data_IF_855719001447
#
_entry.id   IF_855719001447
#
_cell.length_a   1.000
_cell.length_b   1.000
_cell.length_c   1.000
_cell.angle_alpha   90.00
_cell.angle_beta   90.00
_cell.angle_gamma   90.00
#
_symmetry.space_group_name_H-M   'P 1'
#
loop_
_entity.id
_entity.type
_entity.pdbx_description
1 polymer ?
#
# COMPACT_ATOMS: atom_id res chain seq x y z
N UNK A 1 54.33 -12.10 -1.88
CA UNK A 1 52.81 -12.71 -1.50
C UNK A 1 51.77 -13.01 -2.49
N UNK A 2 52.51 -14.11 -3.11
CA UNK A 2 52.49 -14.48 -5.05
C UNK A 2 50.81 -15.32 -5.12
N UNK A 3 50.29 -14.94 -5.40
CA UNK A 3 48.92 -15.79 -5.70
C UNK A 3 49.07 -15.97 -6.85
N UNK A 4 49.54 -17.25 -7.14
CA UNK A 4 49.74 -18.37 -8.30
C UNK A 4 48.45 -18.39 -9.35
N UNK A 5 48.02 -18.07 -10.31
CA UNK A 5 46.85 -18.46 -10.71
C UNK A 5 46.30 -20.04 -11.40
N UNK A 6 44.91 -19.99 -11.40
CA UNK A 6 44.32 -21.51 -11.66
C UNK A 6 44.20 -21.68 -13.06
N UNK A 7 45.23 -22.52 -13.12
CA UNK A 7 45.66 -23.46 -14.52
C UNK A 7 44.35 -24.15 -14.82
N UNK A 8 43.56 -23.75 -16.44
CA UNK A 8 43.14 -24.72 -17.55
C UNK A 8 42.78 -25.71 -16.84
N UNK A 9 41.24 -26.02 -17.14
CA UNK A 9 40.78 -27.12 -17.43
C UNK A 9 40.14 -27.28 -18.64
N UNK A 10 41.13 -28.10 -19.76
CA UNK A 10 40.43 -28.10 -21.04
C UNK A 10 40.38 -29.37 -21.14
N UNK A 11 38.85 -29.80 -21.76
CA UNK A 11 37.60 -30.45 -21.99
C UNK A 11 37.15 -30.41 -23.42
N UNK A 12 37.79 -30.46 -24.32
CA UNK A 12 37.31 -30.78 -25.57
C UNK A 12 36.34 -32.08 -25.07
N UNK A 13 34.89 -32.18 -25.92
CA UNK A 13 34.45 -32.50 -27.69
C UNK A 13 33.02 -31.78 -27.99
N UNK A 14 32.96 -30.69 -28.73
CA UNK A 14 31.66 -30.98 -29.35
C UNK A 14 31.06 -31.72 -30.79
N UNK A 15 29.98 -32.76 -30.31
CA UNK A 15 29.32 -32.92 -31.38
C UNK A 15 28.44 -32.10 -31.78
N UNK A 16 28.26 -31.53 -33.32
CA UNK A 16 27.60 -31.29 -34.34
C UNK A 16 26.53 -32.51 -35.10
N UNK A 17 25.80 -32.45 -35.41
CA UNK A 17 24.82 -31.73 -36.40
C UNK A 17 23.53 -31.65 -36.43
N UNK A 18 22.29 -31.37 -36.53
CA UNK A 18 20.87 -31.78 -37.44
C UNK A 18 20.09 -30.44 -37.65
N UNK A 19 20.61 -30.58 -38.95
CA UNK A 19 20.47 -28.94 -40.23
C UNK A 19 18.69 -29.39 -40.09
N UNK A 20 18.10 -27.90 -39.39
CA UNK A 20 16.87 -27.53 -40.42
C UNK A 20 16.70 -26.11 -40.51
N UNK A 21 15.97 -25.29 -41.39
CA UNK A 21 16.44 -24.36 -42.07
C UNK A 21 15.72 -23.01 -41.41
N UNK A 22 17.11 -21.98 -40.95
CA UNK A 22 16.71 -20.43 -40.30
C UNK A 22 15.10 -19.46 -40.61
N UNK A 23 14.60 -19.43 -39.26
CA UNK A 23 14.03 -18.49 -39.26
C UNK A 23 14.02 -17.28 -38.19
N UNK A 24 15.22 -16.72 -38.78
CA UNK A 24 15.22 -15.18 -38.56
C UNK A 24 14.55 -14.56 -37.33
N UNK A 25 15.83 -13.82 -36.31
CA UNK A 25 15.55 -12.79 -35.84
C UNK A 25 14.29 -11.72 -35.17
N UNK A 26 14.67 -12.03 -33.29
CA UNK A 26 14.70 -10.78 -33.07
C UNK A 26 15.37 -10.87 -31.51
N UNK A 27 16.30 -10.16 -31.22
CA UNK A 27 16.98 -9.79 -30.25
C UNK A 27 15.94 -9.57 -29.12
N UNK A 28 15.33 -10.42 -28.21
CA UNK A 28 15.14 -9.61 -26.90
C UNK A 28 16.29 -9.37 -25.97
N UNK A 29 16.31 -7.98 -26.23
CA UNK A 29 17.17 -7.16 -25.23
C UNK A 29 16.94 -7.79 -24.03
N UNK A 30 17.60 -7.91 -22.71
CA UNK A 30 17.24 -8.39 -21.27
C UNK A 30 16.56 -6.57 -20.91
N UNK A 31 14.85 -7.17 -21.27
CA UNK A 31 14.56 -5.56 -20.17
C UNK A 31 14.89 -5.78 -19.17
N UNK A 32 15.38 -4.44 -18.48
CA UNK A 32 15.59 -4.51 -17.30
C UNK A 32 14.91 -4.53 -16.33
N UNK A 33 15.09 -5.57 -15.65
CA UNK A 33 13.85 -5.44 -14.24
C UNK A 33 13.39 -4.67 -13.76
N UNK A 34 12.62 -3.40 -13.25
CA UNK A 34 12.11 -2.38 -13.01
C UNK A 34 12.14 -2.98 -11.45
N UNK A 35 13.51 -2.16 -10.50
CA UNK A 35 13.60 -2.13 -9.36
C UNK A 35 12.18 -1.76 -8.74
N UNK A 36 11.69 -2.96 -8.14
CA UNK A 36 10.38 -2.47 -7.48
C UNK A 36 10.69 -2.01 -6.33
N UNK A 37 9.96 -0.61 -6.11
CA UNK A 37 10.23 0.34 -4.85
C UNK A 37 9.97 -1.04 -3.81
N UNK A 38 10.08 -0.90 -2.68
CA UNK A 38 9.71 -1.37 -1.21
C UNK A 38 8.28 -1.09 -1.31
N UNK A 39 7.49 -2.04 -0.94
CA UNK A 39 6.44 -1.75 -0.50
C UNK A 39 6.25 -2.11 1.04
N UNK A 40 5.46 -1.28 1.51
CA UNK A 40 4.88 -0.96 2.89
C UNK A 40 3.69 -2.20 2.96
N UNK A 41 3.57 -3.10 3.78
CA UNK A 41 2.60 -4.05 4.13
C UNK A 41 1.84 -3.63 5.72
N UNK A 42 0.71 -3.28 5.50
CA UNK A 42 -0.49 -2.39 6.57
C UNK A 42 -1.09 -3.64 6.43
N UNK A 43 -0.84 -4.55 8.09
CA UNK A 43 -1.55 -5.51 8.33
C UNK A 43 -2.48 -5.44 9.83
N UNK A 44 -3.80 -5.11 9.49
CA UNK A 44 -4.73 -5.24 10.37
C UNK A 44 -4.88 -6.25 11.03
N UNK A 45 -5.15 -6.32 12.52
CA UNK A 45 -5.60 -7.04 13.71
C UNK A 45 -6.93 -7.84 13.16
N UNK A 46 -7.18 -9.06 13.78
CA UNK A 46 -8.62 -9.60 13.46
C UNK A 46 -9.68 -8.86 14.53
N UNK A 47 -9.09 -8.16 15.38
CA UNK A 47 -9.74 -8.01 16.57
C UNK A 47 -10.34 -6.18 15.60
N UNK A 48 -9.66 -5.80 14.89
CA UNK A 48 -9.91 -4.48 14.11
C UNK A 48 -10.65 -4.81 13.01
N UNK A 49 -10.38 -5.46 12.33
CA UNK A 49 -11.54 -5.75 11.19
C UNK A 49 -13.11 -6.16 12.12
N UNK A 50 -12.77 -6.59 12.86
CA UNK A 50 -14.52 -7.41 13.72
C UNK A 50 -15.08 -6.09 13.91
N UNK A 51 -13.71 -5.08 14.77
CA UNK A 51 -14.65 -3.85 14.92
C UNK A 51 -14.90 -2.94 13.82
N UNK A 52 -14.34 -2.84 13.25
CA UNK A 52 -14.77 -2.07 11.55
C UNK A 52 -16.19 -2.73 11.26
N UNK A 53 -16.02 -3.99 11.18
CA UNK A 53 -17.92 -4.22 10.52
C UNK A 53 -18.40 -3.93 11.38
N UNK A 54 -18.46 -3.94 13.27
CA UNK A 54 -19.80 -3.59 14.11
C UNK A 54 -19.95 -2.26 13.78
N UNK A 55 -18.91 -1.45 13.64
CA UNK A 55 -19.23 0.27 13.71
C UNK A 55 -19.89 0.83 12.16
N UNK A 56 -19.77 -0.29 10.78
CA UNK A 56 -20.14 0.09 9.89
C UNK A 56 -21.50 0.16 9.40
N UNK A 57 -22.73 -0.45 10.72
CA UNK A 57 -23.75 -0.13 11.05
C UNK A 57 -24.39 0.80 10.29
N UNK A 58 -24.75 0.57 8.46
CA UNK A 58 -25.28 1.51 7.92
C UNK A 58 -26.98 2.26 8.09
N UNK A 59 -27.12 1.27 9.05
CA UNK A 59 -28.92 1.58 9.48
C UNK A 59 -28.75 2.39 10.62
N UNK A 60 -27.79 2.37 11.43
CA UNK A 60 -27.10 3.41 12.84
C UNK A 60 -26.87 4.58 12.37
N UNK A 61 -26.11 4.33 11.16
CA UNK A 61 -25.23 6.08 10.50
C UNK A 61 -26.59 6.79 10.12
N UNK A 62 -27.54 6.00 9.19
CA UNK A 62 -28.40 6.80 8.62
C UNK A 62 -29.08 7.80 9.29
N UNK A 63 -29.52 6.83 10.67
CA UNK A 63 -30.82 7.34 11.50
C UNK A 63 -30.20 8.59 12.52
N UNK A 64 -28.67 8.16 12.69
CA UNK A 64 -28.15 9.46 13.51
C UNK A 64 -28.38 10.49 12.60
N UNK A 65 -27.50 10.72 11.04
CA UNK A 65 -27.65 11.83 10.26
C UNK A 65 -28.67 12.54 9.82
N UNK A 66 -30.18 11.19 10.14
CA UNK A 66 -31.36 11.92 9.60
C UNK A 66 -31.86 13.12 10.84
N UNK A 67 -31.44 12.40 11.93
CA UNK A 67 -31.58 13.18 13.66
C UNK A 67 -30.65 14.43 13.53
N UNK A 68 -29.23 14.50 13.31
CA UNK A 68 -28.20 15.41 13.01
C UNK A 68 -28.81 16.41 12.08
N UNK A 69 -29.23 16.13 10.92
CA UNK A 69 -30.19 17.04 10.12
C UNK A 69 -31.12 17.51 10.54
N UNK A 70 -32.11 17.06 10.98
CA UNK A 70 -33.13 17.68 11.82
C UNK A 70 -32.95 18.89 13.06
N UNK A 71 -31.65 18.31 13.79
CA UNK A 71 -31.25 19.17 14.90
C UNK A 71 -30.57 20.34 13.94
N UNK A 72 -29.97 20.50 12.93
CA UNK A 72 -29.14 21.67 12.29
C UNK A 72 -30.80 22.31 11.48
N UNK A 73 -31.62 21.76 10.87
CA UNK A 73 -32.52 22.93 10.13
C UNK A 73 -33.28 23.31 11.57
N UNK A 74 -33.62 22.66 12.65
CA UNK A 74 -33.96 23.34 13.78
C UNK A 74 -33.23 24.34 14.61
N UNK A 75 -31.45 24.53 14.36
CA UNK A 75 -30.97 25.15 14.85
C UNK A 75 -30.23 25.04 16.17
N UNK A 76 -30.53 23.90 16.52
CA UNK A 76 -30.47 23.26 18.11
C UNK A 76 -29.12 22.19 17.74
N UNK A 77 -28.31 22.08 16.94
CA UNK A 77 -27.30 21.30 16.50
C UNK A 77 -26.08 21.63 17.09
N UNK A 78 -25.69 23.36 17.18
CA UNK A 78 -24.90 24.21 17.88
C UNK A 78 -24.89 24.68 19.48
N UNK A 79 -24.57 23.86 20.11
CA UNK A 79 -24.81 24.49 21.50
C UNK A 79 -23.40 25.07 21.85
N UNK A 80 -23.29 26.25 23.32
CA UNK A 80 -21.93 26.44 23.95
C UNK A 80 -21.40 25.60 23.94
N UNK A 81 -21.57 24.36 24.54
CA UNK A 81 -20.60 23.64 25.23
C UNK A 81 -19.85 22.60 23.38
N UNK A 82 -20.69 22.18 22.81
CA UNK A 82 -20.07 21.29 21.39
C UNK A 82 -18.88 23.01 21.06
N UNK A 83 -19.55 24.05 20.62
CA UNK A 83 -18.49 25.11 20.51
C UNK A 83 -17.20 25.03 21.26
N UNK A 84 -17.31 24.70 22.38
CA UNK A 84 -16.33 24.88 23.28
C UNK A 84 -15.24 23.99 23.31
N UNK A 85 -15.84 22.18 22.80
CA UNK A 85 -15.25 21.34 22.75
C UNK A 85 -14.50 21.41 21.48
N UNK A 86 -15.04 21.89 20.25
CA UNK A 86 -14.72 21.98 19.29
C UNK A 86 -13.28 22.67 18.57
N UNK A 87 -13.65 24.41 19.33
CA UNK A 87 -12.73 24.85 19.25
C UNK A 87 -11.24 24.39 20.31
N UNK A 88 -11.49 23.35 21.31
CA UNK A 88 -10.95 22.94 22.21
C UNK A 88 -9.82 21.98 21.42
N UNK A 89 -10.45 20.72 20.73
CA UNK A 89 -9.78 19.80 20.02
C UNK A 89 -9.35 20.74 18.85
N UNK A 90 -9.76 21.84 18.18
CA UNK A 90 -9.03 22.30 16.95
C UNK A 90 -7.41 23.03 17.89
N UNK A 91 -7.42 23.51 19.12
CA UNK A 91 -6.28 24.19 19.46
C UNK A 91 -5.07 23.08 19.83
N UNK A 92 -5.73 22.00 20.82
CA UNK A 92 -5.08 20.63 20.34
C UNK A 92 -4.59 20.36 18.96
N UNK A 93 -5.19 20.19 18.03
CA UNK A 93 -4.98 19.94 17.23
C UNK A 93 -3.59 20.56 15.90
N UNK A 94 -3.82 21.70 16.85
CA UNK A 94 -2.63 22.88 15.88
C UNK A 94 -1.21 22.01 16.80
N UNK A 95 -1.51 22.47 18.24
CA UNK A 95 -0.49 21.76 19.99
C UNK A 95 0.16 20.73 18.97
N UNK A 96 -0.54 19.79 18.85
CA UNK A 96 0.04 18.11 17.90
C UNK A 96 0.84 18.11 16.98
N UNK A 97 0.97 19.42 16.24
CA UNK A 97 1.13 19.54 14.81
C UNK A 97 2.66 19.60 14.80
N UNK A 98 3.68 19.96 15.71
CA UNK A 98 4.88 20.64 15.97
C UNK A 98 5.81 19.05 16.39
#
# INVERSE_FOLDING_TARGET
MDVNGTSSISGSLPINKQISPSNTNTNKTPASKPISSPQDELEISSAGRMLDEMTNDSEMRAERLAQIKAAIDDGTYETDEKLDAALSRLLDQFSDSE
#
